data_IF_222498633444
#
_entry.id   IF_222498633444
#
_cell.length_a   1.000
_cell.length_b   1.000
_cell.length_c   1.000
_cell.angle_alpha   90.00
_cell.angle_beta   90.00
_cell.angle_gamma   90.00
#
_symmetry.space_group_name_H-M   'P 1'
#
loop_
_entity.id
_entity.type
_entity.pdbx_description
1 polymer ?
#
# COMPACT_ATOMS: atom_id res chain seq x y z
N UNK A 1 -1.03 -15.94 10.32
CA UNK A 1 -0.22 -17.35 10.11
C UNK A 1 0.89 -16.58 9.55
N UNK A 2 1.11 -16.02 8.60
CA UNK A 2 2.75 -15.72 7.58
C UNK A 2 3.75 -14.57 8.98
N UNK A 3 3.10 -13.98 9.78
CA UNK A 3 3.57 -12.88 10.69
C UNK A 3 4.36 -13.46 11.73
N UNK A 4 3.91 -14.91 11.67
CA UNK A 4 4.59 -15.75 13.07
C UNK A 4 6.07 -16.46 12.63
N UNK A 5 6.24 -16.20 11.24
CA UNK A 5 7.80 -16.67 10.35
C UNK A 5 8.82 -15.51 10.91
N UNK A 6 9.79 -15.48 11.69
CA UNK A 6 10.82 -14.73 11.89
C UNK A 6 11.08 -13.81 10.70
N UNK A 7 11.54 -12.78 10.53
CA UNK A 7 11.85 -11.39 9.46
C UNK A 7 10.69 -11.39 8.38
N UNK A 8 9.54 -12.12 8.65
CA UNK A 8 7.68 -12.15 7.83
C UNK A 8 7.35 -10.20 8.94
N UNK A 9 7.38 -9.34 8.40
CA UNK A 9 6.52 -8.55 8.99
C UNK A 9 5.06 -8.28 8.40
N UNK A 10 4.36 -7.44 8.84
CA UNK A 10 3.05 -7.37 8.50
C UNK A 10 2.68 -6.83 6.69
N UNK A 11 3.43 -5.53 6.39
CA UNK A 11 4.23 -4.90 5.44
C UNK A 11 4.85 -6.64 4.01
N UNK A 12 5.36 -7.29 4.45
CA UNK A 12 5.81 -8.32 3.62
C UNK A 12 4.95 -9.06 3.63
N UNK A 13 4.50 -9.86 4.43
CA UNK A 13 2.55 -10.65 4.20
C UNK A 13 1.22 -10.01 3.72
N UNK A 14 1.46 -8.34 3.38
CA UNK A 14 0.97 -7.51 2.33
C UNK A 14 1.09 -7.80 0.94
N UNK A 15 2.15 -7.62 0.70
CA UNK A 15 3.07 -7.53 -0.10
C UNK A 15 2.77 -8.68 -0.80
N UNK A 16 3.21 -9.90 -0.18
CA UNK A 16 2.98 -11.42 -0.60
C UNK A 16 0.93 -12.22 -1.30
N UNK A 17 0.36 -11.27 -0.40
CA UNK A 17 -0.95 -11.37 -1.00
C UNK A 17 -1.57 -10.72 -1.80
N UNK A 18 -0.79 -9.18 -2.01
CA UNK A 18 -1.09 -8.94 -3.09
C UNK A 18 -0.32 -9.46 -4.57
N UNK A 19 0.75 -9.83 -4.40
CA UNK A 19 1.20 -9.88 -5.97
C UNK A 19 1.86 -11.63 -6.07
N UNK A 20 2.13 -12.36 -4.68
CA UNK A 20 2.29 -13.70 -5.14
C UNK A 20 0.97 -14.38 -4.69
N UNK A 21 -0.13 -14.04 -4.18
CA UNK A 21 -1.26 -14.84 -3.84
C UNK A 21 -2.57 -14.36 -4.75
N UNK A 22 -2.68 -13.06 -5.17
CA UNK A 22 -3.29 -12.12 -5.83
C UNK A 22 -4.52 -11.51 -5.24
N UNK A 23 -4.53 -11.67 -4.02
CA UNK A 23 -5.57 -11.18 -3.05
C UNK A 23 -6.01 -9.79 -3.42
N UNK A 24 -7.35 -9.18 -3.59
CA UNK A 24 -7.76 -7.94 -4.24
C UNK A 24 -7.79 -7.08 -3.39
N UNK A 25 -8.20 -7.70 -1.89
CA UNK A 25 -8.68 -6.23 -0.98
C UNK A 25 -7.09 -6.49 0.01
N UNK A 26 -6.21 -5.40 -0.45
CA UNK A 26 -4.92 -5.62 0.64
C UNK A 26 -4.38 -4.41 0.42
N UNK A 27 -4.28 -3.21 1.76
CA UNK A 27 -3.69 -2.32 1.51
C UNK A 27 -2.54 -1.72 2.33
N UNK A 28 -1.25 -2.12 2.04
CA UNK A 28 -0.24 -1.69 2.79
C UNK A 28 -0.25 -0.93 3.28
N UNK A 29 -0.68 -0.01 4.31
CA UNK A 29 -0.96 1.16 4.83
C UNK A 29 0.69 1.78 5.45
N UNK A 30 1.44 0.89 5.76
CA UNK A 30 2.96 1.18 6.66
C UNK A 30 3.88 1.79 5.33
N UNK A 31 3.52 1.65 3.80
CA UNK A 31 4.32 1.51 2.81
C UNK A 31 4.54 3.30 2.67
N UNK A 32 5.91 3.40 2.66
CA UNK A 32 6.21 4.73 2.82
C UNK A 32 6.01 5.47 1.34
N UNK A 33 5.84 4.59 0.18
CA UNK A 33 5.63 5.48 -1.25
C UNK A 33 4.02 5.49 -0.82
N UNK A 34 3.01 4.50 -0.66
CA UNK A 34 1.78 4.76 -0.58
C UNK A 34 1.29 5.90 0.13
N UNK A 35 2.01 6.31 1.56
CA UNK A 35 1.43 7.29 2.25
C UNK A 35 1.85 8.56 1.79
N UNK A 36 3.46 8.53 0.93
CA UNK A 36 3.49 9.95 0.20
C UNK A 36 2.44 9.78 -1.01
N UNK A 37 2.10 8.75 -1.77
CA UNK A 37 1.27 8.96 -3.04
C UNK A 37 -0.11 9.11 -2.58
N UNK A 38 -0.20 8.67 -1.31
CA UNK A 38 -1.94 9.13 -0.99
C UNK A 38 -1.75 10.72 -0.45
N UNK A 39 -1.24 10.56 0.37
CA UNK A 39 -0.87 12.20 0.91
C UNK A 39 -0.80 13.53 -0.53
N UNK A 40 -0.33 12.87 -1.27
CA UNK A 40 -0.04 14.16 -2.51
C UNK A 40 -1.50 13.73 -3.26
N UNK A 41 -1.86 12.64 -3.81
CA UNK A 41 -2.98 12.70 -4.76
C UNK A 41 -4.33 13.04 -3.88
N UNK A 42 -4.49 12.89 -2.60
CA UNK A 42 -6.14 13.49 -1.59
C UNK A 42 -5.34 15.20 -1.57
N UNK A 43 -4.25 15.65 -1.20
CA UNK A 43 -4.11 17.03 -0.92
C UNK A 43 -4.26 16.88 0.87
N UNK A 44 -4.01 16.01 1.28
CA UNK A 44 -3.78 15.67 2.64
C UNK A 44 -2.59 15.71 3.09
N UNK A 45 -2.29 15.21 4.51
CA UNK A 45 -1.00 15.23 5.11
C UNK A 45 0.02 14.88 4.44
N UNK A 46 0.93 15.28 4.18
CA UNK A 46 2.49 14.75 3.08
C UNK A 46 2.50 13.23 3.23
N UNK A 47 1.98 12.76 4.41
CA UNK A 47 2.57 11.12 4.78
C UNK A 47 1.78 10.99 6.23
N UNK A 48 0.28 10.76 5.35
CA UNK A 48 -0.44 10.50 6.39
C UNK A 48 -0.13 9.43 7.19
N UNK A 49 -0.83 9.39 8.41
CA UNK A 49 -0.35 8.09 9.97
C UNK A 49 -1.08 6.87 9.07
N UNK A 50 -0.35 5.71 9.39
CA UNK A 50 -0.94 4.40 9.14
C UNK A 50 -2.40 4.59 9.46
N UNK A 51 -3.41 4.72 10.29
CA UNK A 51 -4.07 4.24 11.56
C UNK A 51 -5.37 5.23 9.96
N UNK A 52 -4.78 6.51 9.48
CA UNK A 52 -5.33 7.60 8.62
C UNK A 52 -5.62 6.82 7.46
N UNK A 53 -4.66 6.09 6.82
CA UNK A 53 -4.64 5.19 5.80
C UNK A 53 -5.82 4.21 5.82
N UNK A 54 -5.37 3.31 7.03
CA UNK A 54 -6.40 1.82 7.28
C UNK A 54 -8.09 2.98 6.98
N UNK A 55 -8.41 3.73 7.76
CA UNK A 55 -9.77 4.08 7.69
C UNK A 55 -10.19 4.47 6.16
N UNK A 56 -9.09 5.51 5.31
CA UNK A 56 -9.81 6.23 3.88
C UNK A 56 -9.53 4.48 3.16
N UNK A 57 -9.23 3.64 3.40
CA UNK A 57 -8.75 2.30 1.72
C UNK A 57 -9.96 1.29 2.52
N UNK A 58 -10.71 1.64 3.69
CA UNK A 58 -11.89 0.58 4.25
C UNK A 58 -12.98 1.03 2.96
N UNK A 59 -13.05 2.42 2.69
CA UNK A 59 -13.90 3.22 1.51
C UNK A 59 -13.51 2.12 -0.07
N UNK A 60 -12.47 1.89 -0.32
CA UNK A 60 -11.69 1.16 -1.21
C UNK A 60 -12.44 -0.25 -1.31
N UNK A 61 -13.02 -0.83 -0.62
CA UNK A 61 -12.85 -2.42 -0.44
C UNK A 61 -14.48 -2.59 -1.53
N UNK A 62 -14.06 -3.50 -2.34
CA UNK A 62 -13.32 -5.05 -1.98
C UNK A 62 -11.97 -4.90 -2.83
N UNK A 63 -11.53 -3.51 -3.67
CA UNK A 63 -10.77 -3.74 -3.89
C UNK A 63 -9.26 -2.82 -3.85
N UNK A 64 -9.51 -2.92 -2.28
CA UNK A 64 -8.07 -2.01 -1.49
C UNK A 64 -6.38 -2.64 -2.56
N UNK A 65 -6.48 -3.85 -3.21
CA UNK A 65 -5.33 -4.23 -3.70
C UNK A 65 -5.01 -3.24 -5.12
N UNK A 66 -5.99 -3.08 -5.83
CA UNK A 66 -6.17 -1.99 -6.94
C UNK A 66 -5.43 -0.66 -6.37
N UNK A 67 -6.26 -0.32 -5.52
CA UNK A 67 -5.88 0.92 -5.03
C UNK A 67 -4.59 1.17 -4.78
N UNK A 68 -3.61 0.16 -3.94
CA UNK A 68 -2.46 -0.06 -3.60
C UNK A 68 -1.54 -0.03 -5.64
N UNK A 69 -1.90 -0.26 -6.22
CA UNK A 69 -1.29 -0.62 -7.54
C UNK A 69 -1.13 0.85 -7.98
N UNK A 70 -2.50 1.80 -8.12
CA UNK A 70 -2.65 2.67 -8.54
C UNK A 70 -1.87 3.80 -7.85
N UNK A 71 -2.21 3.74 -6.57
CA UNK A 71 -1.09 4.71 -5.68
C UNK A 71 0.64 4.59 -6.18
N UNK A 72 1.31 3.50 -6.22
CA UNK A 72 2.22 3.05 -6.66
C UNK A 72 2.59 3.96 -7.89
N UNK A 73 1.99 3.48 -9.00
CA UNK A 73 2.07 3.58 -10.46
C UNK A 73 2.07 5.62 -10.41
N UNK A 74 1.17 5.96 -9.67
CA UNK A 74 1.06 7.75 -9.11
C UNK A 74 2.46 7.77 -8.95
N UNK A 75 2.70 7.36 -7.54
CA UNK A 75 4.69 7.60 -7.26
C UNK A 75 5.28 7.29 -8.10
N UNK A 76 5.41 6.40 -9.04
CA UNK A 76 6.43 6.61 -9.84
C UNK A 76 6.35 7.66 -10.60
N UNK A 77 5.03 7.62 -11.20
CA UNK A 77 5.05 9.17 -12.01
C UNK A 77 5.41 10.36 -11.81
N UNK A 78 5.16 10.80 -10.17
CA UNK A 78 5.10 12.29 -9.75
C UNK A 78 6.34 12.55 -9.18
N UNK A 79 7.36 11.03 -8.62
CA UNK A 79 8.38 10.96 -8.36
C UNK A 79 9.55 10.44 -8.91
N UNK A 80 9.26 10.09 -10.15
CA UNK A 80 10.63 9.11 -10.78
C UNK A 80 10.96 7.90 -10.24
N UNK A 81 10.44 7.67 -9.14
CA UNK A 81 11.15 6.57 -8.56
C UNK A 81 10.49 5.11 -8.80
N UNK A 82 10.50 3.84 -8.55
CA UNK A 82 9.76 2.64 -8.76
C UNK A 82 9.88 2.40 -7.16
N UNK A 83 8.85 2.11 -6.33
CA UNK A 83 8.43 2.09 -4.99
C UNK A 83 7.41 0.47 -4.90
N UNK A 84 6.90 0.07 -6.08
CA UNK A 84 5.86 -1.06 -5.95
C UNK A 84 6.83 -2.31 -5.82
N UNK A 85 6.37 -3.06 -4.66
CA UNK A 85 7.24 -4.44 -4.75
C UNK A 85 7.41 -5.27 -5.90
N UNK A 86 8.67 -5.66 -6.34
CA UNK A 86 8.56 -6.59 -7.50
C UNK A 86 7.66 -7.98 -7.33
N UNK A 87 7.10 -7.89 -9.29
CA UNK A 87 5.50 -9.03 -8.84
C UNK A 87 6.81 -10.14 -9.01
#
# INVERSE_FOLDING_TARGET
>A
AMTAVPGIGPWTAQCYLLFAAGHPDVFPARDVALQSAVGHALGIDPRPPEKTLIRLAESWSPWRGVASRLFWAYYRETRGRDAAPPA
#
